data_IF_578271765828
#
_entry.id   IF_578271765828
#
_cell.length_a   1.000
_cell.length_b   1.000
_cell.length_c   1.000
_cell.angle_alpha   90.00
_cell.angle_beta   90.00
_cell.angle_gamma   90.00
#
_symmetry.space_group_name_H-M   'P 1'
#
loop_
_entity.id
_entity.type
_entity.pdbx_description
1 polymer ?
#
# COMPACT_ATOMS: atom_id res chain seq x y z
N UNK A 1 22.41 -46.49 12.34
CA UNK A 1 21.63 -47.18 11.05
C UNK A 1 20.91 -46.19 10.55
N UNK A 2 21.33 -45.41 9.27
CA UNK A 2 20.79 -45.91 7.91
C UNK A 2 18.94 -45.89 8.24
N UNK A 3 18.19 -45.08 7.21
CA UNK A 3 18.48 -44.50 6.00
C UNK A 3 18.37 -43.18 5.63
N UNK A 4 18.47 -42.13 4.99
CA UNK A 4 18.33 -41.21 4.09
C UNK A 4 17.15 -42.05 2.83
N UNK A 5 15.98 -41.04 2.71
CA UNK A 5 15.33 -41.13 1.73
C UNK A 5 15.01 -40.42 1.30
N UNK A 6 15.70 -39.86 0.13
CA UNK A 6 15.49 -38.71 -1.48
C UNK A 6 14.43 -39.18 -2.31
N UNK A 7 13.31 -38.44 -2.27
CA UNK A 7 12.99 -38.60 -3.76
C UNK A 7 12.52 -37.08 -4.76
N UNK A 8 13.33 -37.49 -5.93
CA UNK A 8 12.77 -36.07 -6.46
C UNK A 8 12.08 -36.42 -7.56
N UNK A 9 10.88 -35.17 -7.94
CA UNK A 9 10.02 -36.09 -9.04
C UNK A 9 10.53 -34.67 -9.73
N UNK A 10 10.45 -35.04 -11.61
CA UNK A 10 10.87 -33.95 -12.02
C UNK A 10 9.63 -33.30 -12.72
N UNK A 11 9.78 -31.88 -13.22
CA UNK A 11 9.15 -31.29 -14.87
C UNK A 11 7.82 -31.34 -15.07
N UNK A 12 6.78 -30.45 -15.33
CA UNK A 12 6.43 -29.88 -16.83
C UNK A 12 6.82 -28.21 -16.54
N UNK A 13 7.44 -27.57 -17.80
CA UNK A 13 7.32 -26.30 -17.99
C UNK A 13 5.99 -26.24 -18.97
N UNK A 14 5.02 -24.98 -18.48
CA UNK A 14 4.71 -24.40 -19.72
C UNK A 14 4.87 -22.81 -19.54
N UNK A 15 5.55 -22.24 -20.34
CA UNK A 15 5.87 -20.33 -20.75
C UNK A 15 4.06 -20.75 -22.06
N UNK A 16 3.52 -19.32 -21.85
CA UNK A 16 2.65 -18.93 -23.08
C UNK A 16 2.82 -17.45 -23.01
N UNK A 17 4.00 -17.13 -24.46
CA UNK A 17 3.96 -15.78 -24.06
C UNK A 17 3.02 -15.30 -25.34
N UNK A 18 1.92 -14.44 -24.98
CA UNK A 18 1.53 -13.61 -25.48
C UNK A 18 1.81 -12.24 -25.99
N UNK A 19 2.25 -11.99 -27.07
CA UNK A 19 2.61 -10.71 -27.76
C UNK A 19 1.50 -10.32 -28.42
N UNK A 20 0.57 -9.14 -28.24
CA UNK A 20 -0.22 -8.29 -29.02
C UNK A 20 0.34 -6.93 -29.11
N UNK A 21 0.14 -6.89 -30.39
CA UNK A 21 0.79 -5.34 -31.24
C UNK A 21 -0.72 -4.78 -31.43
N UNK A 22 -0.96 -3.44 -31.29
CA UNK A 22 -1.63 -2.22 -31.76
C UNK A 22 -1.66 -1.06 -31.25
N UNK A 23 -1.04 0.03 -31.46
CA UNK A 23 -1.17 0.33 -33.03
C UNK A 23 -2.05 1.37 -33.39
N UNK A 24 -1.75 2.81 -32.89
CA UNK A 24 -2.80 3.85 -33.38
C UNK A 24 -2.30 5.14 -33.28
N UNK A 25 -1.54 5.67 -34.21
CA UNK A 25 -1.15 6.86 -34.80
C UNK A 25 -2.41 7.78 -35.30
N UNK A 26 -2.40 9.23 -34.67
CA UNK A 26 -3.07 10.41 -35.44
C UNK A 26 -2.34 11.44 -35.61
N UNK A 27 -1.88 11.65 -36.74
CA UNK A 27 -1.27 13.33 -36.62
C UNK A 27 -2.10 14.14 -37.20
N UNK A 28 -2.38 15.01 -36.71
CA UNK A 28 -2.39 16.55 -37.50
C UNK A 28 -2.69 18.06 -36.50
N UNK A 29 -1.37 18.40 -36.75
CA UNK A 29 -0.81 19.14 -37.92
C UNK A 29 -1.68 20.76 -37.88
N UNK A 30 -1.18 22.14 -37.80
CA UNK A 30 -1.01 23.24 -37.90
C UNK A 30 -2.06 24.10 -38.36
N UNK A 31 -2.21 25.33 -37.53
CA UNK A 31 -1.97 26.53 -38.40
C UNK A 31 -1.70 28.18 -37.28
N UNK A 32 -0.99 28.86 -37.91
CA UNK A 32 -0.54 29.76 -36.75
C UNK A 32 -1.17 31.74 -38.18
N UNK A 33 -1.26 32.31 -36.94
CA UNK A 33 -1.11 33.67 -37.22
C UNK A 33 -2.48 34.58 -37.41
N UNK A 34 -2.54 35.97 -37.40
CA UNK A 34 -1.77 36.99 -36.68
C UNK A 34 -1.81 37.92 -35.82
N UNK A 35 -0.30 38.71 -35.50
CA UNK A 35 -0.86 40.00 -34.81
C UNK A 35 -1.77 41.13 -34.24
N UNK A 36 -1.84 41.63 -33.20
CA UNK A 36 -2.02 42.84 -33.08
C UNK A 36 -1.14 43.62 -31.22
N UNK A 37 -0.58 44.74 -31.62
CA UNK A 37 0.19 45.48 -30.76
C UNK A 37 -0.68 46.53 -30.77
N UNK A 38 -1.08 46.87 -28.79
CA UNK A 38 -1.11 48.14 -28.70
C UNK A 38 -0.95 48.15 -27.38
N UNK A 39 -0.37 49.69 -26.88
CA UNK A 39 0.77 50.03 -26.18
C UNK A 39 0.50 50.21 -24.78
N UNK A 40 1.13 50.00 -23.73
CA UNK A 40 1.69 51.03 -22.09
C UNK A 40 0.04 51.52 -21.96
N UNK A 41 -0.03 51.13 -20.37
CA UNK A 41 -0.20 52.12 -19.31
C UNK A 41 -0.22 51.59 -17.98
N UNK A 42 1.04 51.71 -17.26
CA UNK A 42 1.16 51.46 -15.67
C UNK A 42 0.13 51.62 -14.76
N UNK A 43 -0.68 51.07 -14.36
CA UNK A 43 -1.20 51.46 -12.70
C UNK A 43 -1.13 49.85 -11.96
N UNK A 44 -0.34 51.13 -10.76
CA UNK A 44 -0.08 49.75 -9.43
C UNK A 44 -0.98 49.57 -8.67
N UNK A 45 -1.70 48.62 -9.12
CA UNK A 45 -2.65 47.79 -8.40
C UNK A 45 -2.19 46.64 -7.12
N UNK A 46 -1.99 46.61 -6.12
CA UNK A 46 -1.51 45.37 -4.67
C UNK A 46 -2.63 44.43 -5.69
N UNK A 47 -1.61 42.76 -6.04
CA UNK A 47 -2.33 41.81 -6.40
C UNK A 47 -3.21 41.63 -5.37
N UNK A 48 -4.47 42.03 -6.57
CA UNK A 48 -5.93 41.33 -6.11
C UNK A 48 -5.46 39.77 -6.28
N UNK A 49 -5.55 38.75 -5.13
CA UNK A 49 -5.61 37.73 -5.64
C UNK A 49 -6.69 36.57 -6.72
N UNK A 50 -6.73 36.99 -8.01
CA UNK A 50 -7.03 36.53 -8.37
C UNK A 50 -7.60 34.75 -8.95
N UNK A 51 -8.48 34.80 -8.50
CA UNK A 51 -8.93 33.25 -8.41
C UNK A 51 -8.70 33.09 -9.99
N UNK A 52 -8.22 32.59 -10.18
CA UNK A 52 -7.85 32.39 -12.12
C UNK A 52 -8.24 30.83 -12.18
N UNK A 53 -9.24 30.58 -12.72
CA UNK A 53 -9.36 29.19 -13.03
C UNK A 53 -8.06 28.23 -13.44
N UNK A 54 -7.64 27.44 -12.78
CA UNK A 54 -6.17 26.26 -14.21
C UNK A 54 -6.69 26.27 -14.98
N UNK A 55 -5.63 26.56 -15.78
CA UNK A 55 -5.87 26.11 -17.40
C UNK A 55 -5.05 24.74 -17.26
N UNK A 56 -5.20 24.04 -18.14
CA UNK A 56 -4.65 22.35 -19.13
C UNK A 56 -3.27 22.98 -18.55
N UNK A 57 -2.04 24.28 -18.68
CA UNK A 57 -0.87 24.42 -18.72
C UNK A 57 -0.89 24.41 -16.81
N UNK A 58 -1.26 24.45 -16.03
CA UNK A 58 -1.37 24.58 -14.94
C UNK A 58 -1.63 22.84 -14.12
N UNK A 59 -1.92 21.70 -15.19
CA UNK A 59 -2.18 20.71 -14.87
C UNK A 59 -0.88 19.98 -15.01
N UNK A 60 0.35 20.34 -15.59
CA UNK A 60 1.63 19.65 -16.16
C UNK A 60 2.28 19.25 -15.13
N UNK A 61 2.08 17.90 -14.43
CA UNK A 61 2.92 16.99 -13.28
C UNK A 61 4.55 17.55 -13.95
N UNK A 62 5.51 17.28 -12.99
CA UNK A 62 6.42 17.30 -13.35
C UNK A 62 7.26 15.88 -13.87
N UNK A 63 8.29 15.73 -14.50
CA UNK A 63 8.64 14.75 -14.73
C UNK A 63 9.26 13.48 -14.17
N UNK A 64 9.64 13.90 -13.38
CA UNK A 64 9.80 12.94 -12.14
C UNK A 64 8.55 12.67 -10.54
N UNK A 65 7.42 13.42 -10.72
CA UNK A 65 5.95 13.23 -10.29
C UNK A 65 5.76 11.81 -9.87
N UNK A 66 5.55 11.15 -8.99
CA UNK A 66 4.78 9.92 -9.08
C UNK A 66 3.31 9.78 -8.01
N UNK A 67 2.77 8.90 -8.61
CA UNK A 67 1.41 8.65 -8.38
C UNK A 67 1.42 8.04 -7.13
N UNK A 68 2.24 7.50 -7.05
CA UNK A 68 2.64 6.24 -5.94
C UNK A 68 2.50 7.11 -4.77
N UNK A 69 1.23 6.48 -3.65
CA UNK A 69 1.32 6.60 -2.42
C UNK A 69 1.87 5.27 -1.53
N UNK A 70 1.59 4.50 -2.27
CA UNK A 70 1.75 3.19 -1.88
C UNK A 70 3.43 2.86 -1.53
N UNK A 71 3.63 2.28 0.06
CA UNK A 71 5.19 1.64 0.40
C UNK A 71 4.75 -0.06 0.69
N UNK A 72 6.32 -0.16 0.39
CA UNK A 72 6.42 -1.85 0.93
C UNK A 72 6.97 -1.63 2.63
N UNK A 73 6.21 -2.15 3.23
CA UNK A 73 6.27 -2.34 4.73
C UNK A 73 6.41 -3.57 4.74
N UNK A 74 7.50 -3.80 6.03
CA UNK A 74 7.81 -5.34 6.76
C UNK A 74 7.64 -5.24 8.05
N UNK A 75 6.27 -5.80 8.31
CA UNK A 75 6.05 -5.96 9.97
C UNK A 75 6.58 -7.28 10.51
N UNK A 76 7.02 -7.18 11.69
CA UNK A 76 7.98 -8.75 12.37
C UNK A 76 7.47 -8.72 13.92
N UNK A 77 6.81 -9.52 14.16
CA UNK A 77 5.84 -9.68 15.13
C UNK A 77 7.04 -11.12 16.36
N UNK A 78 6.40 -11.04 17.56
CA UNK A 78 6.80 -11.51 18.39
C UNK A 78 5.87 -11.51 19.54
N UNK A 79 6.41 -12.03 20.92
CA UNK A 79 5.04 -12.53 21.75
C UNK A 79 4.23 -13.65 21.63
N UNK A 80 4.24 -14.19 20.64
CA UNK A 80 3.29 -15.21 20.45
C UNK A 80 2.95 -16.07 21.69
N UNK A 81 1.69 -16.48 22.20
CA UNK A 81 1.84 -17.19 23.61
C UNK A 81 1.98 -18.83 23.11
N UNK A 82 1.54 -18.97 21.30
CA UNK A 82 1.45 -20.59 21.16
C UNK A 82 2.61 -20.68 20.22
N UNK A 83 2.91 -22.09 20.36
CA UNK A 83 4.31 -22.52 18.91
C UNK A 83 3.82 -22.21 17.93
N UNK A 84 2.48 -22.14 17.25
CA UNK A 84 1.80 -22.28 15.90
C UNK A 84 0.42 -21.27 15.89
N UNK A 85 0.19 -20.82 14.88
CA UNK A 85 -0.92 -19.96 14.43
C UNK A 85 -1.08 -19.23 12.73
N UNK A 86 -2.03 -18.02 13.26
CA UNK A 86 -2.11 -17.84 12.06
C UNK A 86 -2.44 -16.05 12.36
N UNK A 87 -1.48 -15.49 11.53
CA UNK A 87 -1.40 -13.98 11.52
C UNK A 87 -2.85 -13.13 10.12
N UNK A 88 -3.67 -12.61 10.17
CA UNK A 88 -4.01 -12.03 9.93
C UNK A 88 -3.99 -10.79 9.87
N UNK A 89 -3.76 -9.89 8.78
CA UNK A 89 -3.63 -7.96 8.41
C UNK A 89 -4.58 -7.43 7.90
N UNK A 90 -5.46 -6.18 8.46
CA UNK A 90 -6.15 -5.86 7.74
C UNK A 90 -5.55 -4.31 7.83
N UNK A 91 -6.60 -3.50 7.00
CA UNK A 91 -6.16 -2.28 6.64
C UNK A 91 -7.02 -1.46 7.52
N UNK A 92 -6.97 -0.21 8.28
CA UNK A 92 -7.91 0.34 9.27
C UNK A 92 -8.09 -0.30 10.47
N UNK A 93 -8.96 0.44 11.44
CA UNK A 93 -10.04 -0.39 12.75
C UNK A 93 -11.43 -0.27 12.16
N UNK A 94 -12.14 -1.69 12.30
CA UNK A 94 -13.61 -1.85 11.91
C UNK A 94 -14.03 -1.26 13.66
N UNK A 95 -13.65 -1.39 14.21
CA UNK A 95 -14.50 -1.04 15.92
C UNK A 95 -13.11 -0.83 16.68
N UNK A 96 -13.23 -0.44 17.93
CA UNK A 96 -12.79 -0.44 19.27
C UNK A 96 -13.34 -0.02 20.15
N UNK A 97 -13.29 -0.92 21.11
CA UNK A 97 -13.52 -1.15 22.39
C UNK A 97 -13.00 0.05 23.45
N UNK A 98 -13.42 1.23 23.73
CA UNK A 98 -12.59 1.65 24.51
C UNK A 98 -12.37 0.89 26.58
N UNK A 99 -13.18 0.23 26.85
CA UNK A 99 -13.35 -0.91 27.80
C UNK A 99 -12.40 -1.48 27.96
N UNK A 100 -11.98 -2.30 27.12
CA UNK A 100 -10.88 -3.76 27.00
C UNK A 100 -9.42 -2.76 26.49
N UNK A 101 -9.76 -1.74 25.77
CA UNK A 101 -8.80 -0.84 24.63
C UNK A 101 -8.55 -2.11 23.42
N UNK A 102 -9.27 -2.37 23.06
CA UNK A 102 -9.10 -3.52 22.04
C UNK A 102 -9.80 -2.87 20.51
N UNK A 103 -8.41 -2.85 19.62
CA UNK A 103 -9.00 -2.46 18.28
C UNK A 103 -8.97 -3.40 17.17
N UNK A 104 -10.68 -3.85 17.23
CA UNK A 104 -11.11 -4.83 16.13
C UNK A 104 -10.69 -4.31 15.10
N UNK A 105 -10.56 -5.46 13.85
CA UNK A 105 -10.13 -5.16 12.33
C UNK A 105 -11.59 -4.63 11.68
N UNK A 106 -11.76 -4.15 10.40
CA UNK A 106 -12.47 -4.29 9.20
C UNK A 106 -12.47 -5.41 8.72
N UNK A 107 -13.35 -6.27 9.10
CA UNK A 107 -12.60 -7.97 8.41
C UNK A 107 -12.93 -7.79 6.74
N UNK A 108 -13.59 -6.97 6.01
CA UNK A 108 -13.61 -6.08 4.57
C UNK A 108 -12.17 -6.31 3.64
N UNK A 109 -11.74 -5.33 4.60
CA UNK A 109 -10.31 -4.50 4.56
C UNK A 109 -9.33 -5.84 4.87
N UNK A 110 -9.03 -7.24 4.66
CA UNK A 110 -7.77 -7.97 4.68
C UNK A 110 -7.00 -8.08 3.66
N UNK A 111 -5.68 -7.97 4.02
CA UNK A 111 -5.08 -7.99 3.09
C UNK A 111 -3.91 -9.02 2.71
N UNK A 112 -3.67 -9.89 4.09
CA UNK A 112 -2.84 -11.36 4.14
C UNK A 112 -2.80 -11.54 4.72
N UNK A 113 -2.74 -13.46 5.20
CA UNK A 113 -2.65 -13.85 6.47
C UNK A 113 -1.45 -15.01 6.06
N UNK A 114 -0.60 -15.05 7.09
CA UNK A 114 0.20 -15.95 7.16
C UNK A 114 0.40 -17.15 8.29
N UNK A 115 0.91 -18.41 8.79
CA UNK A 115 0.92 -18.95 9.91
C UNK A 115 2.83 -18.23 10.40
N UNK A 116 2.37 -18.78 11.63
CA UNK A 116 3.32 -17.81 12.13
C UNK A 116 3.66 -18.18 13.57
N UNK A 117 5.22 -18.19 13.53
CA UNK A 117 5.92 -18.45 14.84
C UNK A 117 6.55 -17.05 15.42
N UNK A 118 7.17 -17.15 16.51
CA UNK A 118 7.86 -16.26 17.13
C UNK A 118 8.84 -15.34 15.71
N UNK A 119 9.14 -13.89 15.73
CA UNK A 119 10.02 -13.30 15.03
C UNK A 119 9.62 -13.32 13.52
N UNK A 120 8.47 -13.83 13.09
CA UNK A 120 7.93 -14.06 11.75
C UNK A 120 8.21 -12.89 11.18
N UNK A 121 8.05 -12.50 9.91
CA UNK A 121 8.08 -11.14 9.48
C UNK A 121 6.75 -11.21 8.06
N UNK A 122 6.36 -10.70 7.86
CA UNK A 122 5.08 -9.69 6.63
C UNK A 122 5.19 -8.88 6.02
N UNK A 123 6.02 -8.81 4.84
CA UNK A 123 6.18 -8.09 4.13
C UNK A 123 4.44 -7.63 3.38
N UNK A 124 4.09 -6.15 3.06
CA UNK A 124 3.01 -6.24 2.48
C UNK A 124 3.17 -4.43 1.72
N UNK A 125 2.56 -4.35 0.64
CA UNK A 125 2.04 -3.18 -0.12
C UNK A 125 1.26 -2.43 1.43
N UNK A 126 1.41 -1.11 1.47
CA UNK A 126 0.47 0.11 1.97
C UNK A 126 0.42 1.34 1.84
N UNK A 127 -0.72 1.72 1.24
CA UNK A 127 -1.54 2.83 0.98
C UNK A 127 -0.98 4.06 2.05
N UNK A 128 0.11 5.12 1.76
CA UNK A 128 0.13 5.90 1.96
C UNK A 128 -0.41 7.18 3.04
N UNK A 129 -2.16 6.54 2.44
CA UNK A 129 -3.57 7.34 2.83
C UNK A 129 -3.63 6.46 4.34
N UNK A 130 -3.39 5.46 4.51
CA UNK A 130 -3.82 4.65 5.55
C UNK A 130 -2.98 5.08 6.83
N UNK A 131 -4.29 4.78 7.87
CA UNK A 131 -3.70 5.67 9.37
C UNK A 131 -3.04 4.69 10.43
N UNK A 132 -3.82 3.02 10.01
CA UNK A 132 -3.51 1.87 10.54
C UNK A 132 -3.63 0.40 10.15
N UNK A 133 -2.92 -0.13 10.71
CA UNK A 133 -3.31 -2.02 10.45
C UNK A 133 -3.83 -2.52 11.47
N UNK A 134 -4.53 -3.29 11.53
CA UNK A 134 -5.14 -4.17 12.65
C UNK A 134 -4.47 -5.45 12.21
N UNK A 135 -4.04 -5.98 12.93
CA UNK A 135 -3.28 -7.47 13.29
C UNK A 135 -3.89 -8.10 14.50
N UNK A 136 -4.37 -9.59 13.62
CA UNK A 136 -5.11 -10.62 14.87
C UNK A 136 -4.17 -11.71 14.53
N UNK A 137 -4.24 -12.34 15.62
CA UNK A 137 -3.37 -13.42 16.12
C UNK A 137 -4.23 -14.69 16.25
N UNK A 138 -4.51 -15.77 15.54
CA UNK A 138 -5.45 -16.83 16.12
C UNK A 138 -4.45 -18.04 16.21
N UNK A 139 -4.42 -18.30 17.33
CA UNK A 139 -3.81 -19.34 18.30
C UNK A 139 -4.34 -21.16 17.56
N UNK A 140 -3.47 -21.59 17.52
CA UNK A 140 -3.95 -23.16 17.66
C UNK A 140 -3.74 -23.94 18.10
N UNK A 141 -3.46 -23.23 19.04
CA UNK A 141 -3.55 -24.30 20.68
C UNK A 141 -5.01 -23.82 21.55
N UNK A 142 -5.69 -25.68 21.95
CA UNK A 142 -6.85 -25.08 22.70
C UNK A 142 -6.79 -24.71 23.76
N UNK A 143 -7.02 -23.86 24.27
CA UNK A 143 -6.90 -22.94 25.77
C UNK A 143 -6.34 -21.64 26.14
N UNK A 144 -5.52 -21.17 24.56
CA UNK A 144 -5.12 -20.00 24.08
C UNK A 144 -6.15 -18.88 23.29
N UNK A 145 -6.54 -17.81 23.62
CA UNK A 145 -7.71 -17.00 23.02
C UNK A 145 -6.62 -15.84 21.97
N UNK A 146 -7.83 -16.03 20.74
CA UNK A 146 -7.13 -14.79 20.12
C UNK A 146 -6.84 -13.31 20.72
N UNK A 147 -6.36 -12.68 19.56
CA UNK A 147 -5.44 -11.33 20.26
C UNK A 147 -5.23 -10.75 19.01
N UNK A 148 -5.77 -8.92 19.61
CA UNK A 148 -5.94 -8.36 18.40
C UNK A 148 -4.89 -7.12 18.97
N UNK A 149 -4.18 -6.38 17.74
CA UNK A 149 -3.19 -5.44 18.23
C UNK A 149 -3.47 -4.50 16.99
N UNK A 150 -3.19 -3.18 17.14
CA UNK A 150 -3.39 -2.08 16.01
C UNK A 150 -1.89 -1.68 15.71
N UNK A 151 -1.25 -0.96 14.63
CA UNK A 151 -0.01 -0.96 14.39
C UNK A 151 -0.16 0.72 13.71
N UNK A 152 0.06 1.55 14.56
CA UNK A 152 0.11 3.14 13.54
C UNK A 152 1.27 3.19 12.69
N UNK A 153 0.23 3.61 11.17
CA UNK A 153 1.08 3.65 10.31
C UNK A 153 1.49 5.34 10.62
N UNK A 154 3.64 5.31 10.47
CA UNK A 154 3.97 6.63 10.44
C UNK A 154 4.75 7.33 9.48
N UNK A 155 4.85 5.87 8.27
CA UNK A 155 5.36 6.51 7.31
C UNK A 155 6.41 5.47 7.10
N UNK A 156 6.75 4.88 8.20
CA UNK A 156 8.17 4.02 8.03
C UNK A 156 7.92 2.58 7.03
N UNK A 157 8.99 2.38 6.61
CA UNK A 157 9.08 0.28 6.00
C UNK A 157 9.48 -0.86 6.87
N UNK A 158 9.12 -0.32 8.13
CA UNK A 158 9.53 -1.40 8.98
C UNK A 158 8.53 -1.04 10.60
N UNK A 159 8.06 -2.23 11.21
CA UNK A 159 7.25 -1.88 12.23
C UNK A 159 7.20 -3.15 13.42
N UNK A 160 7.59 -3.41 14.72
CA UNK A 160 7.75 -4.24 15.02
C UNK A 160 6.04 -4.31 15.71
N UNK A 161 5.69 -5.95 16.03
CA UNK A 161 4.64 -5.66 16.77
C UNK A 161 4.93 -6.95 17.62
N UNK A 162 4.54 -6.51 19.36
CA UNK A 162 4.66 -7.48 20.22
C UNK A 162 3.50 -8.02 20.89
N UNK A 163 2.73 -9.32 20.98
CA UNK A 163 2.10 -9.79 21.70
C UNK A 163 1.86 -9.83 22.92
N UNK A 164 2.81 -10.01 23.88
CA UNK A 164 2.98 -10.20 24.92
C UNK A 164 2.80 -8.95 26.01
#
# INVERSE_FOLDING_TARGET
MKSLLTSALSGFMVITTLTACGGGSDADKVQEAPQASVSSSTSTSSPVQENKEPSTQDLVAASDFDFRTDMKVEVTVSGLKSETGKLVFYHGVGFHDEKTNIYYPAYENRLTSMFALNDSSQSMQVDGNWEYLTVEWLPMDAGISEAYKVIKLTGDSSYSLNFE
#
